data_IF_091786905368
#
_entry.id   IF_091786905368
#
_cell.length_a   1.000
_cell.length_b   1.000
_cell.length_c   1.000
_cell.angle_alpha   90.00
_cell.angle_beta   90.00
_cell.angle_gamma   90.00
#
_symmetry.space_group_name_H-M   'P 1'
#
loop_
_entity.id
_entity.type
_entity.pdbx_description
1 polymer ?
#
# COMPACT_ATOMS: atom_id res chain seq x y z
N UNK A 1 -8.90 -5.21 9.03
CA UNK A 1 -8.20 -5.90 9.81
C UNK A 1 -6.90 -6.18 8.85
N UNK A 2 -5.88 -4.88 9.75
CA UNK A 2 -4.20 -5.41 9.07
C UNK A 2 -3.48 -5.66 10.31
N UNK A 3 -3.89 -6.81 11.13
CA UNK A 3 -2.78 -7.19 12.22
C UNK A 3 -1.16 -7.13 12.13
N UNK A 4 -1.21 -7.64 10.84
CA UNK A 4 0.20 -8.18 11.11
C UNK A 4 1.29 -6.64 10.64
N UNK A 5 3.07 -7.47 11.43
CA UNK A 5 3.72 -6.43 11.56
C UNK A 5 4.32 -6.08 9.52
N UNK A 6 4.09 -4.73 9.38
CA UNK A 6 4.60 -4.35 8.75
C UNK A 6 6.60 -4.93 8.23
N UNK A 7 7.30 -4.89 9.56
CA UNK A 7 8.26 -5.59 9.44
C UNK A 7 8.94 -6.83 9.20
N UNK A 8 7.70 -7.62 9.35
CA UNK A 8 7.28 -9.03 8.63
C UNK A 8 6.61 -8.93 7.47
N UNK A 9 5.70 -8.38 7.23
CA UNK A 9 5.40 -7.80 5.65
C UNK A 9 6.18 -8.02 4.42
N UNK A 10 7.48 -6.82 4.87
CA UNK A 10 8.21 -6.08 4.02
C UNK A 10 9.65 -7.70 3.98
N UNK A 11 9.50 -8.90 4.84
CA UNK A 11 10.73 -9.96 4.65
C UNK A 11 9.95 -10.36 3.44
N UNK A 12 8.51 -10.77 2.78
CA UNK A 12 7.93 -10.81 1.98
C UNK A 12 8.21 -10.46 0.37
N UNK A 13 8.26 -9.09 0.42
CA UNK A 13 9.09 -8.65 -0.67
C UNK A 13 9.66 -8.65 -1.54
N UNK A 14 10.39 -9.87 -1.22
CA UNK A 14 11.84 -10.94 -1.86
C UNK A 14 10.71 -12.20 -2.45
N UNK A 15 9.87 -12.48 -2.24
CA UNK A 15 9.26 -13.91 -2.90
C UNK A 15 8.17 -13.22 -4.29
N UNK A 16 8.20 -14.17 -5.02
CA UNK A 16 7.53 -14.48 -6.22
C UNK A 16 6.28 -13.40 -6.13
N UNK A 17 6.28 -12.93 -8.18
CA UNK A 17 4.94 -11.73 -8.07
C UNK A 17 3.63 -12.65 -7.42
N UNK A 18 2.73 -12.17 -6.65
CA UNK A 18 1.12 -12.62 -6.37
C UNK A 18 0.61 -12.51 -7.14
N UNK A 19 -0.44 -13.81 -7.45
CA UNK A 19 -1.36 -13.82 -8.65
C UNK A 19 -2.46 -13.02 -8.11
N UNK A 20 -3.45 -12.59 -8.76
CA UNK A 20 -4.26 -12.20 -8.47
C UNK A 20 -5.46 -13.40 -8.44
N UNK A 21 -6.58 -12.68 -7.11
CA UNK A 21 -7.25 -14.48 -6.27
C UNK A 21 -8.40 -14.13 -6.93
N UNK A 22 -9.14 -12.90 -8.30
CA UNK A 22 -10.25 -12.80 -9.02
C UNK A 22 -9.63 -13.45 -10.06
N UNK A 23 -8.72 -13.44 -11.27
CA UNK A 23 -8.39 -13.71 -12.32
C UNK A 23 -7.36 -14.54 -12.71
N UNK A 24 -6.43 -14.38 -11.72
CA UNK A 24 -5.27 -15.59 -11.49
C UNK A 24 -3.89 -14.89 -12.19
N UNK A 25 -4.02 -13.53 -13.04
CA UNK A 25 -2.77 -12.62 -13.41
C UNK A 25 -1.67 -12.73 -12.27
N UNK A 26 -0.29 -12.57 -12.69
CA UNK A 26 0.38 -11.78 -12.13
C UNK A 26 0.40 -10.34 -11.83
N UNK A 27 0.05 -9.99 -10.57
CA UNK A 27 0.14 -8.73 -10.42
C UNK A 27 1.71 -7.93 -10.40
N UNK A 28 1.49 -6.32 -10.59
CA UNK A 28 2.53 -5.60 -10.53
C UNK A 28 3.00 -4.84 -9.30
N UNK A 29 4.29 -4.82 -8.88
CA UNK A 29 4.29 -3.71 -8.02
C UNK A 29 4.59 -2.39 -8.51
N UNK A 30 4.05 -1.63 -7.31
CA UNK A 30 3.71 -0.39 -7.65
C UNK A 30 4.29 0.54 -6.13
N UNK A 31 4.77 1.84 -6.34
CA UNK A 31 5.07 2.30 -5.50
C UNK A 31 3.91 3.32 -5.09
N UNK A 32 3.92 3.69 -3.90
CA UNK A 32 2.81 4.87 -3.15
C UNK A 32 3.08 6.31 -3.74
N UNK A 33 2.53 7.29 -4.44
CA UNK A 33 2.57 8.20 -4.75
C UNK A 33 3.09 9.20 -3.30
N UNK A 34 3.61 9.65 -3.02
CA UNK A 34 4.08 10.98 -1.75
C UNK A 34 4.61 9.37 -0.69
N UNK A 35 4.41 8.21 -0.53
CA UNK A 35 5.43 7.49 -0.02
C UNK A 35 6.25 6.30 -0.72
N UNK A 36 7.30 6.79 -1.03
CA UNK A 36 8.75 5.84 -1.84
C UNK A 36 8.26 4.60 -0.55
N UNK A 37 8.24 4.39 0.44
CA UNK A 37 8.27 3.16 1.12
C UNK A 37 7.39 1.83 1.47
N UNK A 38 6.09 2.99 0.51
CA UNK A 38 5.32 1.39 0.73
C UNK A 38 4.65 1.57 -0.34
N UNK A 39 4.95 -0.24 -0.54
CA UNK A 39 4.50 -0.94 -2.38
C UNK A 39 3.11 -1.97 -2.21
N UNK A 40 2.74 -1.85 -3.54
CA UNK A 40 1.59 -2.78 -2.80
C UNK A 40 1.36 -2.97 -4.92
N UNK A 41 0.47 -4.60 -4.62
CA UNK A 41 0.45 -5.08 -6.05
C UNK A 41 -0.34 -4.75 -6.71
N UNK A 42 -0.33 -4.47 -7.60
CA UNK A 42 -2.03 -4.18 -8.74
C UNK A 42 -2.10 -5.08 -9.41
N UNK A 43 -2.80 -5.57 -9.71
CA UNK A 43 -3.63 -6.72 -11.40
C UNK A 43 -3.71 -5.89 -12.00
N UNK A 44 -3.16 -5.88 -13.39
CA UNK A 44 -2.90 -5.27 -14.54
C UNK A 44 -4.66 -5.41 -15.34
N UNK A 45 -5.35 -6.37 -15.35
CA UNK A 45 -6.26 -6.76 -15.62
C UNK A 45 -7.89 -6.25 -14.69
N UNK A 46 -8.12 -6.93 -13.86
CA UNK A 46 -9.10 -6.22 -12.40
C UNK A 46 -9.06 -5.05 -12.01
N UNK A 47 -7.59 -4.53 -11.73
CA UNK A 47 -7.25 -3.31 -11.34
C UNK A 47 -7.49 -3.64 -9.14
N UNK A 48 -7.54 -4.56 -9.20
CA UNK A 48 -7.56 -5.30 -8.07
C UNK A 48 -6.22 -4.88 -6.98
N UNK A 49 -6.27 -4.59 -5.75
CA UNK A 49 -4.84 -4.04 -4.93
C UNK A 49 -4.74 -5.08 -4.10
N UNK A 50 -3.30 -5.28 -3.82
CA UNK A 50 -2.98 -5.93 -2.54
C UNK A 50 -1.43 -5.62 -1.87
N UNK A 51 -1.70 -5.33 -0.29
CA UNK A 51 -1.01 -4.90 -0.28
C UNK A 51 -0.44 -6.19 1.08
N UNK A 52 0.82 -6.20 1.21
CA UNK A 52 1.47 -7.18 2.33
C UNK A 52 0.81 -6.67 4.08
N UNK A 53 1.56 -7.52 4.70
CA UNK A 53 1.40 -7.08 6.00
C UNK A 53 1.40 -6.03 6.57
N UNK A 54 0.60 -4.91 7.43
CA UNK A 54 0.94 -4.21 7.67
C UNK A 54 1.08 -2.45 6.96
N UNK A 55 1.23 -3.09 5.66
CA UNK A 55 1.25 -1.55 4.83
C UNK A 55 -0.23 -0.82 4.56
N UNK A 56 -1.07 -1.85 4.59
CA UNK A 56 -2.60 -1.10 3.91
C UNK A 56 -2.31 0.22 5.57
N UNK A 57 -2.71 -0.38 6.40
CA UNK A 57 -2.68 0.69 8.07
C UNK A 57 -1.56 2.24 7.69
N UNK A 58 -0.03 1.81 7.21
CA UNK A 58 0.40 3.11 6.70
C UNK A 58 -0.02 3.46 6.29
N UNK A 59 -0.70 3.38 4.68
CA UNK A 59 -1.00 3.81 3.92
C UNK A 59 -2.28 5.01 4.13
N UNK A 60 -3.34 4.33 5.20
CA UNK A 60 -3.97 5.37 5.55
C UNK A 60 -3.71 6.50 6.20
N UNK A 61 -2.71 6.32 6.82
CA UNK A 61 -2.40 7.22 8.19
C UNK A 61 -2.03 8.30 7.58
N UNK A 62 -1.41 8.73 6.21
CA UNK A 62 -0.61 9.54 5.82
C UNK A 62 -2.34 10.46 5.30
N UNK A 63 -3.44 9.56 4.35
CA UNK A 63 -4.19 10.65 3.73
C UNK A 63 -4.72 11.56 4.70
N UNK A 64 -4.90 11.23 6.37
CA UNK A 64 -5.57 11.97 6.69
C UNK A 64 -4.72 12.98 7.65
N UNK A 65 -3.38 12.63 7.80
CA UNK A 65 -2.59 13.38 8.22
C UNK A 65 -1.79 15.05 7.78
N UNK A 66 -2.08 14.28 6.29
CA UNK A 66 -1.75 15.52 5.28
C UNK A 66 -3.11 16.45 5.04
N UNK A 67 -4.18 15.99 4.73
CA UNK A 67 -5.36 16.89 4.77
C UNK A 67 -5.41 17.90 6.37
N UNK A 68 -5.45 17.13 7.14
CA UNK A 68 -5.74 17.84 8.40
C UNK A 68 -3.92 19.34 8.27
N UNK A 69 -3.07 18.61 8.33
CA UNK A 69 -1.94 19.65 8.05
C UNK A 69 -2.54 21.18 7.05
N UNK A 70 -2.83 20.36 5.94
CA UNK A 70 -2.90 21.17 4.83
C UNK A 70 -4.46 22.35 5.45
N UNK A 71 -5.32 21.53 6.26
CA UNK A 71 -6.51 22.68 6.29
C UNK A 71 -6.43 23.21 8.05
N UNK A 72 -5.26 22.76 8.71
CA UNK A 72 -4.97 23.78 10.07
C UNK A 72 -3.80 24.61 9.56
N UNK A 73 -2.82 24.45 8.82
CA UNK A 73 -1.13 25.28 8.57
C UNK A 73 -1.61 26.57 7.94
N UNK A 74 -2.69 26.97 7.53
CA UNK A 74 -2.64 28.47 6.86
C UNK A 74 -3.10 29.51 7.85
N UNK A 75 -2.30 29.91 8.78
CA UNK A 75 -2.45 31.26 9.53
C UNK A 75 -1.17 32.10 8.98
N UNK A 76 -1.59 32.83 8.28
CA UNK A 76 -0.19 33.62 8.11
C UNK A 76 -1.51 34.88 8.51
#
# INVERSE_FOLDING_TARGET
LDIGSSGVGRKYDKFEPVLCPNDGQRMTRMTALGQPHIHYDQCPTCSGVFFDAGEFRDYKTMTIADVFRDLFGREK
#
